data_IF_855375009106
#
_entry.id   IF_855375009106
#
_cell.length_a   1.000
_cell.length_b   1.000
_cell.length_c   1.000
_cell.angle_alpha   90.00
_cell.angle_beta   90.00
_cell.angle_gamma   90.00
#
_symmetry.space_group_name_H-M   'P 1'
#
loop_
_entity.id
_entity.type
_entity.pdbx_description
1 polymer ?
#
# COMPACT_ATOMS: atom_id res chain seq x y z
N UNK A 1 -3.43 -7.79 35.71
CA UNK A 1 -3.81 -8.23 34.11
C UNK A 1 -3.32 -9.42 33.75
N UNK A 2 -4.71 -10.34 33.61
CA UNK A 2 -4.22 -11.71 33.58
C UNK A 2 -3.71 -12.08 31.71
N UNK A 3 -2.59 -13.08 31.81
CA UNK A 3 -2.43 -13.17 30.14
C UNK A 3 -3.28 -13.81 29.37
N UNK A 4 -3.89 -13.58 28.31
CA UNK A 4 -4.53 -13.97 27.76
C UNK A 4 -4.86 -15.43 27.33
N UNK A 5 -5.59 -16.34 27.50
CA UNK A 5 -5.58 -17.63 27.36
C UNK A 5 -4.81 -18.41 25.74
N UNK A 6 -3.84 -18.89 25.96
CA UNK A 6 -3.34 -19.41 24.75
C UNK A 6 -4.02 -20.14 24.10
N UNK A 7 -4.46 -19.57 22.37
CA UNK A 7 -5.19 -20.52 21.79
C UNK A 7 -5.03 -21.96 21.83
N UNK A 8 -6.24 -22.56 21.70
CA UNK A 8 -6.26 -24.02 21.30
C UNK A 8 -5.60 -24.21 19.42
N UNK A 9 -4.67 -24.98 19.95
CA UNK A 9 -3.42 -24.81 18.50
C UNK A 9 -4.50 -25.84 17.31
N UNK A 10 -5.15 -25.65 16.68
CA UNK A 10 -6.25 -26.06 15.48
C UNK A 10 -4.56 -27.00 14.70
N UNK A 11 -5.08 -28.61 14.60
CA UNK A 11 -4.39 -29.46 13.72
C UNK A 11 -4.18 -29.11 11.86
N UNK A 12 -4.50 -27.92 11.86
CA UNK A 12 -4.78 -26.68 10.41
C UNK A 12 -3.49 -27.04 9.80
N UNK A 13 -3.08 -27.34 8.76
CA UNK A 13 -1.70 -26.94 7.76
C UNK A 13 -1.88 -25.29 7.85
N UNK A 14 -0.45 -25.00 7.92
CA UNK A 14 -0.51 -23.80 7.52
C UNK A 14 -0.46 -23.48 6.50
N UNK A 15 -1.15 -22.41 5.84
CA UNK A 15 -1.37 -22.20 4.51
C UNK A 15 0.00 -21.46 4.03
N UNK A 16 0.69 -21.29 2.60
CA UNK A 16 1.28 -19.93 2.03
C UNK A 16 1.12 -18.90 2.68
N UNK A 17 -0.47 -18.51 2.59
CA UNK A 17 -0.76 -16.97 2.83
C UNK A 17 -0.90 -17.19 4.52
N UNK A 18 -0.99 -18.12 5.37
CA UNK A 18 -0.59 -18.13 6.43
C UNK A 18 0.97 -17.55 7.18
N UNK A 19 1.16 -18.40 6.09
CA UNK A 19 3.12 -18.22 6.49
C UNK A 19 3.36 -16.66 6.07
N UNK A 20 2.44 -16.01 4.83
CA UNK A 20 3.27 -14.46 4.93
C UNK A 20 2.38 -13.73 5.67
N UNK A 21 1.24 -13.72 5.72
CA UNK A 21 0.78 -12.95 6.49
C UNK A 21 1.12 -13.13 8.34
N UNK A 22 1.30 -14.19 8.91
CA UNK A 22 2.01 -14.09 10.39
C UNK A 22 3.62 -14.44 10.45
N UNK A 23 4.40 -14.51 9.59
CA UNK A 23 5.83 -14.19 9.90
C UNK A 23 6.33 -13.22 9.79
N UNK A 24 7.80 -13.12 10.56
CA UNK A 24 8.45 -11.75 10.89
C UNK A 24 8.85 -10.89 9.22
N UNK A 25 8.40 -9.58 9.01
CA UNK A 25 8.51 -9.18 8.20
C UNK A 25 10.38 -8.16 8.00
N UNK A 26 11.10 -8.86 7.43
CA UNK A 26 12.16 -7.66 6.92
C UNK A 26 12.55 -7.11 5.46
N UNK A 27 12.14 -5.78 5.62
CA UNK A 27 11.54 -5.51 4.39
C UNK A 27 12.16 -4.23 4.21
N UNK A 28 12.34 -3.69 2.71
CA UNK A 28 12.88 -2.55 2.43
C UNK A 28 11.77 -1.59 1.72
N UNK A 29 12.18 -0.98 1.08
CA UNK A 29 11.16 0.43 0.29
C UNK A 29 11.59 0.60 -0.75
N UNK A 30 10.80 0.26 -1.76
CA UNK A 30 11.02 0.33 -3.19
C UNK A 30 10.68 2.05 -3.83
N UNK A 31 11.61 2.51 -3.09
CA UNK A 31 11.33 4.22 -3.06
C UNK A 31 11.76 4.34 -4.43
N UNK A 32 10.71 5.59 -4.97
CA UNK A 32 11.27 6.11 -6.68
C UNK A 32 11.42 5.45 -7.39
N UNK A 33 10.25 4.05 -7.95
CA UNK A 33 10.53 3.13 -8.63
C UNK A 33 9.11 3.76 -9.34
N UNK A 34 7.84 3.47 -8.80
CA UNK A 34 6.68 4.17 -9.00
C UNK A 34 6.42 5.71 -9.00
N UNK A 35 6.71 6.21 -7.49
CA UNK A 35 6.31 7.17 -7.08
C UNK A 35 8.02 8.39 -7.14
N UNK A 36 8.47 8.52 -8.02
CA UNK A 36 9.75 9.55 -7.92
C UNK A 36 10.28 10.57 -6.87
N UNK A 37 11.03 10.42 -6.20
CA UNK A 37 11.68 11.45 -4.96
C UNK A 37 12.85 11.43 -5.52
N UNK A 38 13.10 12.73 -5.83
CA UNK A 38 14.07 13.30 -6.37
C UNK A 38 15.64 12.97 -5.44
N UNK A 39 15.46 12.96 -4.61
CA UNK A 39 16.79 12.78 -3.57
C UNK A 39 17.29 11.11 -3.57
N UNK A 40 16.38 10.67 -4.34
CA UNK A 40 16.81 9.37 -4.52
C UNK A 40 17.17 9.23 -5.72
N UNK A 41 16.95 9.84 -6.82
CA UNK A 41 16.88 9.62 -8.29
C UNK A 41 16.95 11.33 -9.08
N UNK A 42 17.99 11.97 -8.48
CA UNK A 42 18.66 12.79 -8.99
C UNK A 42 18.63 13.31 -10.94
N UNK A 43 19.45 12.29 -11.26
CA UNK A 43 19.62 11.93 -12.90
C UNK A 43 18.18 12.03 -13.78
N UNK A 44 17.08 11.55 -13.44
CA UNK A 44 15.95 11.56 -13.64
C UNK A 44 15.35 12.84 -13.53
N UNK A 45 15.69 14.07 -12.97
CA UNK A 45 15.46 14.92 -12.44
C UNK A 45 16.05 15.84 -13.84
N UNK A 46 17.13 15.85 -14.36
CA UNK A 46 18.61 16.61 -14.76
C UNK A 46 17.84 17.18 -15.99
N UNK A 47 17.34 16.98 -17.31
CA UNK A 47 16.78 17.34 -18.32
C UNK A 47 14.99 17.26 -18.35
N UNK A 48 14.28 17.23 -17.31
CA UNK A 48 13.14 17.33 -17.44
C UNK A 48 12.60 18.78 -17.60
N UNK A 49 11.88 18.76 -18.86
CA UNK A 49 10.54 19.96 -18.58
C UNK A 49 9.45 19.93 -17.41
N UNK A 50 9.57 20.49 -16.66
CA UNK A 50 8.32 20.58 -14.92
C UNK A 50 7.51 19.65 -15.65
N UNK A 51 7.69 18.62 -14.95
CA UNK A 51 8.43 17.43 -13.87
C UNK A 51 9.17 16.29 -14.55
N UNK A 52 8.67 15.59 -15.51
CA UNK A 52 9.38 14.81 -16.39
C UNK A 52 9.60 13.18 -14.93
N UNK A 53 8.74 12.59 -15.37
CA UNK A 53 9.04 11.04 -14.23
C UNK A 53 8.07 9.80 -14.99
N UNK A 54 8.92 8.75 -15.73
CA UNK A 54 8.35 7.33 -15.23
C UNK A 54 9.87 6.98 -15.34
N UNK A 55 9.46 6.01 -13.98
CA UNK A 55 10.88 5.00 -12.98
C UNK A 55 10.99 4.04 -14.05
N UNK A 56 10.58 3.62 -15.38
CA UNK A 56 10.42 2.73 -15.96
C UNK A 56 12.06 1.86 -16.00
N UNK A 57 12.86 2.86 -16.43
CA UNK A 57 14.08 2.15 -16.54
C UNK A 57 14.77 1.55 -15.22
N UNK A 58 14.18 2.07 -13.78
CA UNK A 58 14.24 0.71 -12.76
C UNK A 58 14.11 -0.68 -12.46
N UNK A 59 13.26 -0.53 -13.32
CA UNK A 59 12.23 -2.06 -13.46
C UNK A 59 13.21 -2.94 -14.07
N UNK A 60 14.25 -2.81 -14.78
CA UNK A 60 15.12 -3.70 -15.30
C UNK A 60 16.31 -3.77 -14.59
N UNK A 61 16.53 -3.21 -13.69
CA UNK A 61 18.03 -2.88 -12.53
C UNK A 61 18.30 -3.55 -11.58
N UNK A 62 16.70 -3.65 -10.86
CA UNK A 62 16.89 -4.54 -9.51
C UNK A 62 17.12 -5.61 -9.32
N UNK A 63 18.66 -6.14 -8.73
CA UNK A 63 18.83 -7.08 -9.15
C UNK A 63 18.32 -7.91 -7.61
N UNK A 64 17.09 -8.88 -8.30
CA UNK A 64 16.02 -8.89 -6.66
C UNK A 64 17.03 -10.26 -5.63
N UNK A 65 17.97 -11.02 -6.82
CA UNK A 65 18.93 -11.68 -5.82
C UNK A 65 19.28 -11.13 -5.03
N UNK A 66 20.00 -9.58 -5.67
CA UNK A 66 20.81 -9.41 -4.29
C UNK A 66 20.01 -8.77 -2.95
N UNK A 67 18.74 -8.26 -3.35
CA UNK A 67 18.11 -8.26 -2.04
C UNK A 67 17.19 -9.41 -1.34
N UNK A 68 17.72 -10.30 -1.66
CA UNK A 68 17.09 -11.23 -1.15
C UNK A 68 18.40 -12.40 -0.23
N UNK A 69 19.87 -12.01 -1.03
CA UNK A 69 20.62 -12.57 -0.76
C UNK A 69 21.16 -11.66 0.93
N UNK A 70 20.54 -10.60 0.14
CA UNK A 70 20.62 -9.55 1.91
C UNK A 70 19.28 -10.06 3.27
N UNK A 71 18.83 -10.79 2.97
CA UNK A 71 17.90 -11.41 4.02
C UNK A 71 16.86 -10.63 3.85
N UNK A 72 16.26 -9.69 2.66
CA UNK A 72 14.95 -9.00 3.08
C UNK A 72 14.06 -10.36 2.21
N UNK A 73 12.95 -10.34 2.72
CA UNK A 73 12.00 -11.17 2.68
C UNK A 73 10.92 -10.45 2.37
N UNK A 74 11.22 -9.54 2.02
CA UNK A 74 9.61 -8.90 2.49
C UNK A 74 9.78 -6.96 1.34
N UNK A 75 8.95 -6.43 0.95
CA UNK A 75 9.08 -5.41 -0.07
C UNK A 75 7.86 -4.05 -0.19
N UNK A 76 8.26 -3.27 0.24
CA UNK A 76 7.29 -1.61 0.65
C UNK A 76 7.14 -1.08 -0.88
N UNK A 77 6.30 -1.35 -1.75
CA UNK A 77 5.98 -0.54 -2.94
C UNK A 77 5.30 0.95 -3.15
N UNK A 78 5.48 2.28 -3.30
CA UNK A 78 5.08 3.64 -3.13
C UNK A 78 4.03 3.40 -5.17
N UNK A 79 2.88 3.63 -5.14
CA UNK A 79 2.26 3.72 -6.05
C UNK A 79 1.34 4.75 -5.95
N UNK A 80 1.70 6.25 -6.51
CA UNK A 80 0.57 6.68 -7.07
C UNK A 80 -1.43 6.30 -7.63
N UNK A 81 -2.25 6.90 -7.31
CA UNK A 81 -3.68 6.76 -7.79
C UNK A 81 -3.89 6.45 -9.49
N UNK A 82 -3.06 7.93 -9.99
CA UNK A 82 -2.84 8.03 -11.53
C UNK A 82 -2.55 7.05 -11.96
N UNK A 83 -1.77 5.95 -11.57
CA UNK A 83 -0.82 4.72 -12.20
C UNK A 83 -1.99 3.48 -12.27
N UNK A 84 -3.53 3.90 -12.01
CA UNK A 84 -4.17 2.89 -12.21
C UNK A 84 -5.11 2.65 -13.18
N UNK A 85 -4.85 4.07 -14.05
CA UNK A 85 -5.86 4.83 -15.14
C UNK A 85 -7.18 4.29 -15.03
N UNK A 86 -7.61 4.59 -14.22
CA UNK A 86 -9.36 4.58 -14.00
C UNK A 86 -10.28 5.59 -14.00
N UNK A 87 -10.35 5.91 -15.23
CA UNK A 87 -11.82 7.40 -14.80
C UNK A 87 -12.02 7.85 -13.79
N UNK A 88 -12.91 6.81 -13.15
CA UNK A 88 -13.16 6.95 -11.76
C UNK A 88 -12.35 7.81 -10.80
N UNK A 89 -11.17 7.47 -11.19
CA UNK A 89 -10.16 7.50 -9.92
C UNK A 89 -9.28 9.33 -10.48
N UNK A 90 -9.49 9.27 -11.80
CA UNK A 90 -8.60 10.32 -12.48
C UNK A 90 -9.36 11.29 -13.20
N UNK A 91 -10.44 10.99 -13.47
CA UNK A 91 -11.58 12.09 -14.24
C UNK A 91 -11.52 13.79 -13.23
N UNK A 92 -11.54 14.35 -14.14
CA UNK A 92 -11.70 16.13 -13.51
C UNK A 92 -10.46 16.07 -12.12
N UNK A 93 -9.29 15.73 -12.18
CA UNK A 93 -8.36 15.93 -11.84
C UNK A 93 -7.35 16.96 -12.57
N UNK A 94 -6.19 17.16 -11.72
CA UNK A 94 -5.02 17.71 -12.48
C UNK A 94 -3.86 16.22 -13.96
N UNK A 95 -4.26 15.28 -13.13
CA UNK A 95 -3.51 14.11 -13.78
C UNK A 95 -4.61 13.50 -14.96
N UNK A 96 -5.78 14.37 -15.12
CA UNK A 96 -6.68 13.56 -16.25
C UNK A 96 -6.25 13.56 -17.54
N UNK A 97 -5.52 15.24 -17.98
CA UNK A 97 -4.73 15.28 -19.24
C UNK A 97 -3.24 14.07 -19.65
N UNK A 98 -3.05 13.61 -18.44
CA UNK A 98 -1.77 13.18 -18.56
C UNK A 98 -2.19 11.30 -17.88
N UNK A 99 -3.62 11.09 -18.28
CA UNK A 99 -3.31 9.68 -17.98
C UNK A 99 -3.04 8.74 -18.96
N UNK A 100 -2.29 8.87 -20.49
CA UNK A 100 -1.82 8.27 -21.40
C UNK A 100 0.13 8.02 -20.69
N UNK A 101 0.62 8.71 -19.57
CA UNK A 101 1.63 8.88 -19.33
C UNK A 101 1.89 7.41 -18.33
N UNK A 102 0.95 7.28 -17.61
CA UNK A 102 0.59 6.26 -16.54
C UNK A 102 0.10 4.98 -16.88
N UNK A 103 -0.38 4.90 -18.76
CA UNK A 103 -0.69 3.48 -19.47
C UNK A 103 0.14 2.56 -18.97
N UNK A 104 -0.78 1.19 -18.87
CA UNK A 104 -0.25 -0.04 -18.71
C UNK A 104 0.92 0.09 -16.96
N UNK A 105 0.95 1.19 -16.26
CA UNK A 105 1.31 1.47 -14.91
C UNK A 105 1.11 0.26 -14.23
N UNK A 106 0.04 -0.03 -13.70
CA UNK A 106 -0.92 -1.35 -13.36
C UNK A 106 -0.31 -2.67 -13.50
N UNK A 107 -0.19 -3.02 -15.02
CA UNK A 107 0.37 -4.09 -15.50
C UNK A 107 2.05 -4.35 -15.25
N UNK A 108 3.00 -3.46 -14.80
CA UNK A 108 3.91 -3.54 -14.59
C UNK A 108 3.66 -3.73 -13.26
N UNK A 109 3.01 -3.07 -12.11
CA UNK A 109 3.16 -3.22 -10.69
C UNK A 109 2.51 -4.61 -10.59
N UNK A 110 1.81 -4.97 -11.40
CA UNK A 110 1.37 -6.82 -11.65
C UNK A 110 2.41 -7.49 -11.94
N UNK A 111 3.32 -7.52 -12.75
CA UNK A 111 4.73 -8.13 -12.58
C UNK A 111 5.51 -7.84 -12.04
N UNK A 112 5.49 -6.65 -11.53
CA UNK A 112 6.40 -6.91 -10.01
C UNK A 112 6.67 -7.41 -9.46
N UNK A 113 4.94 -7.82 -8.83
CA UNK A 113 4.55 -8.71 -7.96
C UNK A 113 4.75 -9.82 -7.87
N UNK A 114 4.63 -10.33 -9.99
CA UNK A 114 4.70 -11.92 -9.31
C UNK A 114 6.17 -12.20 -10.24
N UNK A 115 7.32 -11.48 -10.41
CA UNK A 115 8.62 -11.36 -10.54
C UNK A 115 9.19 -11.67 -8.80
N UNK A 116 8.44 -10.88 -8.09
CA UNK A 116 9.07 -10.72 -6.32
C UNK A 116 8.45 -12.45 -5.67
N UNK A 117 6.95 -12.57 -6.00
CA UNK A 117 6.71 -14.19 -5.78
C UNK A 117 7.77 -15.53 -6.24
N UNK A 118 7.88 -15.10 -7.59
CA UNK A 118 9.23 -16.03 -8.39
C UNK A 118 10.08 -16.38 -7.06
N UNK A 119 10.82 -15.35 -6.96
CA UNK A 119 12.05 -15.92 -5.80
C UNK A 119 12.10 -15.98 -4.21
N UNK A 120 10.54 -16.82 -4.24
CA UNK A 120 10.44 -17.07 -2.82
C UNK A 120 10.13 -15.75 -1.77
N UNK A 121 10.53 -14.54 -2.46
CA UNK A 121 10.17 -13.83 -1.04
C UNK A 121 8.83 -14.18 -0.18
N UNK A 122 8.27 -13.79 0.48
CA UNK A 122 7.04 -13.64 0.94
C UNK A 122 6.56 -12.40 0.10
N UNK A 123 6.32 -11.97 -0.64
CA UNK A 123 6.01 -10.37 -0.98
C UNK A 123 5.11 -10.40 -0.22
N UNK A 124 5.75 -9.00 0.37
CA UNK A 124 4.98 -8.35 1.35
C UNK A 124 5.61 -6.59 1.16
N UNK A 125 4.71 -6.43 0.20
CA UNK A 125 3.75 -6.09 0.14
C UNK A 125 3.82 -5.72 -1.70
N UNK A 126 2.25 -5.52 -2.10
CA UNK A 126 2.11 -4.74 -2.57
C UNK A 126 1.93 -3.58 -1.61
N UNK A 127 2.60 -2.81 -0.83
CA UNK A 127 2.25 -1.72 -0.97
C UNK A 127 1.66 -0.89 -1.69
N UNK A 128 0.83 0.11 -2.11
CA UNK A 128 0.24 0.37 -2.26
C UNK A 128 0.73 1.83 -1.51
N UNK A 129 1.53 2.82 -1.60
CA UNK A 129 1.50 4.22 -1.50
C UNK A 129 0.59 4.84 -1.58
N UNK A 130 -0.45 3.65 -0.88
CA UNK A 130 -1.94 4.73 -1.09
C UNK A 130 -2.05 5.80 -0.96
N UNK A 131 -2.46 6.56 -1.85
CA UNK A 131 -3.14 7.26 -2.04
C UNK A 131 -2.84 8.80 -1.46
N UNK A 132 -1.13 8.90 -0.95
CA UNK A 132 -0.80 9.78 -0.61
C UNK A 132 -1.23 11.37 -1.43
N UNK A 133 -1.63 11.43 -2.35
CA UNK A 133 -2.82 11.90 -3.36
C UNK A 133 -3.62 12.31 -2.93
N UNK A 134 -4.05 11.61 -1.35
CA UNK A 134 -5.21 12.74 -0.95
C UNK A 134 -4.78 13.46 0.80
N UNK A 135 -3.48 13.35 0.97
CA UNK A 135 -3.41 14.69 1.86
C UNK A 135 -3.79 15.68 0.94
N UNK A 136 -3.99 16.20 0.28
CA UNK A 136 -4.52 17.66 -0.58
C UNK A 136 -5.37 17.99 0.06
N UNK A 137 -6.96 17.28 0.58
CA UNK A 137 -8.04 17.67 1.56
C UNK A 137 -8.82 15.97 1.12
N UNK A 138 -8.56 15.16 2.13
CA UNK A 138 -9.21 14.19 2.54
C UNK A 138 -10.69 14.67 3.72
N UNK A 139 -10.18 15.69 3.80
CA UNK A 139 -11.45 16.09 5.25
C UNK A 139 -11.96 17.30 4.72
N UNK A 140 -13.82 17.24 4.30
CA UNK A 140 -14.46 17.55 3.55
C UNK A 140 -14.76 17.97 2.15
N UNK A 141 -13.62 17.20 1.41
CA UNK A 141 -13.95 17.02 -0.41
C UNK A 141 -14.46 15.79 -0.43
N UNK A 142 -15.50 15.60 -0.69
CA UNK A 142 -16.83 14.67 -1.04
C UNK A 142 -16.15 13.97 -2.47
N UNK A 143 -16.13 14.77 -3.47
CA UNK A 143 -15.18 14.15 -4.92
C UNK A 143 -14.09 13.24 -4.67
N UNK A 144 -13.45 13.94 -3.45
CA UNK A 144 -11.76 13.18 -3.43
C UNK A 144 -11.98 12.05 -2.35
N UNK A 145 -12.99 11.99 -2.04
CA UNK A 145 -13.40 10.68 -0.83
C UNK A 145 -13.63 9.90 -1.46
N UNK A 146 -14.39 10.16 -2.86
CA UNK A 146 -15.35 9.10 -3.25
C UNK A 146 -14.08 8.42 -4.73
N UNK A 147 -13.31 9.38 -4.93
CA UNK A 147 -12.28 8.65 -5.77
C UNK A 147 -11.32 7.91 -5.11
N UNK A 148 -10.53 8.24 -4.10
CA UNK A 148 -10.22 7.47 -2.76
C UNK A 148 -11.03 5.89 -3.53
N UNK A 149 -12.13 6.21 -2.27
CA UNK A 149 -13.09 5.16 -2.05
C UNK A 149 -12.96 3.93 -3.50
N UNK A 150 -13.03 4.32 -4.57
CA UNK A 150 -12.71 3.61 -5.87
C UNK A 150 -11.61 3.28 -5.99
N UNK A 151 -10.68 3.85 -6.31
CA UNK A 151 -9.71 3.57 -5.86
C UNK A 151 -8.74 2.41 -5.00
N UNK A 152 -9.14 2.65 -3.82
CA UNK A 152 -8.99 1.30 -2.61
C UNK A 152 -9.81 0.15 -2.85
N UNK A 153 -11.33 -0.01 -3.42
CA UNK A 153 -12.03 -0.64 -3.69
C UNK A 153 -11.57 -1.58 -5.06
N UNK A 154 -11.23 -0.62 -6.19
CA UNK A 154 -10.44 -1.65 -6.95
C UNK A 154 -8.89 -2.55 -6.72
N UNK A 155 -8.51 -1.82 -5.64
CA UNK A 155 -7.34 -2.61 -5.21
C UNK A 155 -7.62 -3.73 -4.40
N UNK A 156 -8.25 -3.57 -3.42
CA UNK A 156 -9.08 -4.44 -2.58
C UNK A 156 -9.93 -5.73 -3.40
N UNK A 157 -10.29 -5.58 -4.38
CA UNK A 157 -10.53 -6.73 -5.55
C UNK A 157 -9.78 -7.26 -6.33
N UNK A 158 -8.38 -6.68 -7.00
CA UNK A 158 -7.40 -7.42 -7.75
C UNK A 158 -6.50 -7.69 -6.80
N UNK A 159 -6.24 -7.60 -5.25
CA UNK A 159 -5.08 -7.98 -4.39
C UNK A 159 -5.33 -9.06 -3.25
N UNK A 160 -6.73 -9.18 -3.19
CA UNK A 160 -7.18 -10.07 -1.50
C UNK A 160 -7.11 -11.15 -2.52
N UNK A 161 -6.54 -11.73 -3.06
CA UNK A 161 -6.67 -13.09 -3.97
C UNK A 161 -5.28 -13.56 -3.93
N UNK A 162 -4.52 -12.34 -3.76
CA UNK A 162 -2.83 -12.76 -4.54
C UNK A 162 -2.13 -13.57 -2.71
N UNK A 163 -2.23 -14.26 -2.84
CA UNK A 163 -1.30 -14.97 -1.46
C UNK A 163 -0.33 -14.41 -1.10
N UNK A 164 0.77 -13.75 -1.80
CA UNK A 164 2.12 -12.91 -1.40
C UNK A 164 1.71 -11.96 -1.29
N UNK A 165 0.51 -11.21 -1.64
CA UNK A 165 -0.02 -10.02 -1.23
C UNK A 165 -0.18 -9.69 0.63
N UNK A 166 0.26 -8.78 1.71
CA UNK A 166 0.43 -9.48 2.70
C UNK A 166 -0.32 -7.84 3.56
N UNK A 167 -0.94 -7.07 2.49
CA UNK A 167 -2.03 -6.12 2.95
C UNK A 167 -1.43 -4.49 1.89
N UNK A 168 -2.38 -3.86 2.73
CA UNK A 168 -2.91 -2.41 1.99
C UNK A 168 -2.78 -1.16 2.79
N UNK A 169 -2.18 -0.85 2.47
CA UNK A 169 -1.96 0.34 3.70
C UNK A 169 -3.03 1.41 2.53
N UNK A 170 -4.04 1.91 3.78
CA UNK A 170 -5.04 3.47 2.73
C UNK A 170 -4.25 5.00 3.03
N UNK A 171 -3.31 5.06 3.45
CA UNK A 171 -2.85 6.23 3.29
C UNK A 171 -1.46 6.78 3.41
N UNK A 172 -0.21 7.13 2.81
CA UNK A 172 1.01 7.28 3.45
C UNK A 172 0.62 8.51 4.01
N UNK A 173 1.48 8.25 5.38
CA UNK A 173 1.65 9.88 6.03
C UNK A 173 0.86 10.90 6.09
N UNK A 174 -0.30 10.95 6.45
CA UNK A 174 -1.51 12.47 6.56
C UNK A 174 -0.24 13.11 7.49
N UNK A 175 -0.61 14.46 7.30
CA UNK A 175 -0.65 15.16 7.81
C UNK A 175 -0.56 15.14 9.48
N UNK A 176 0.17 15.77 10.20
CA UNK A 176 -0.18 15.72 11.71
C UNK A 176 -0.96 16.97 11.70
N UNK A 177 -1.55 16.39 13.00
CA UNK A 177 -2.68 17.46 13.77
C UNK A 177 -4.30 16.81 13.03
N UNK A 178 -4.89 15.93 12.36
CA UNK A 178 -5.64 15.76 11.98
C UNK A 178 -6.24 14.27 11.91
N UNK A 179 -6.31 14.03 13.06
CA UNK A 179 -6.35 11.92 13.21
C UNK A 179 -7.82 12.14 12.92
N UNK A 180 -7.48 10.95 11.80
CA UNK A 180 -7.89 10.04 10.86
C UNK A 180 -8.83 9.36 11.00
N UNK A 181 -9.09 8.65 12.42
CA UNK A 181 -9.26 7.37 13.23
C UNK A 181 -10.78 7.54 12.45
N UNK A 182 -11.94 8.25 12.71
CA UNK A 182 -13.45 8.06 12.28
C UNK A 182 -12.94 7.70 10.61
N UNK A 183 -12.35 8.35 9.80
CA UNK A 183 -12.18 7.83 8.24
C UNK A 183 -11.70 6.41 8.14
N UNK A 184 -10.41 6.25 9.04
CA UNK A 184 -10.53 4.76 9.24
C UNK A 184 -11.61 3.84 9.21
N UNK A 185 -12.33 3.95 10.14
CA UNK A 185 -13.36 3.29 10.33
C UNK A 185 -14.14 3.30 9.13
N UNK A 186 -14.77 4.09 8.67
CA UNK A 186 -15.35 4.27 8.14
C UNK A 186 -15.05 3.65 6.57
N UNK A 187 -13.81 3.84 6.07
CA UNK A 187 -13.70 3.15 5.43
C UNK A 187 -12.58 1.50 4.91
N UNK A 188 -12.47 1.30 6.02
CA UNK A 188 -12.12 -0.47 6.84
C UNK A 188 -13.84 -0.76 6.24
N UNK A 189 -14.92 -0.43 7.00
CA UNK A 189 -15.91 -1.10 6.95
C UNK A 189 -16.37 -1.36 5.79
N UNK A 190 -16.45 0.08 4.59
CA UNK A 190 -16.74 -0.25 3.33
C UNK A 190 -16.03 -1.24 2.50
N UNK A 191 -14.36 -1.25 2.53
CA UNK A 191 -13.99 -2.07 1.71
C UNK A 191 -13.79 -3.46 2.06
N UNK A 192 -14.40 -3.63 3.75
CA UNK A 192 -14.69 -5.19 3.64
C UNK A 192 -16.09 -5.41 3.26
N UNK A 193 -17.05 -4.96 2.29
CA UNK A 193 -17.88 -5.53 1.89
C UNK A 193 -17.36 -5.98 0.20
N UNK A 194 -16.23 -5.82 0.31
CA UNK A 194 -15.33 -5.90 -1.54
C UNK A 194 -14.78 -7.23 -0.97
N UNK A 195 -13.93 -7.42 0.60
CA UNK A 195 -13.12 -8.63 1.09
C UNK A 195 -12.65 -7.95 2.53
N UNK A 196 -12.87 -8.94 3.05
CA UNK A 196 -12.22 -9.35 4.20
C UNK A 196 -10.53 -9.97 4.37
N UNK A 197 -10.57 -10.05 3.07
CA UNK A 197 -8.79 -11.10 3.17
C UNK A 197 -7.12 -10.71 3.03
N UNK A 198 -7.68 -9.07 3.29
CA UNK A 198 -6.69 -8.77 2.59
C UNK A 198 -6.31 -7.69 3.88
N UNK A 199 -5.46 -7.82 4.88
CA UNK A 199 -5.11 -7.44 5.86
C UNK A 199 -4.54 -5.51 5.37
N UNK A 200 -5.20 -4.69 6.05
CA UNK A 200 -5.60 -3.39 6.08
C UNK A 200 -4.36 -2.76 7.13
N UNK A 201 -3.52 -1.61 6.33
CA UNK A 201 -2.65 -1.33 6.79
C UNK A 201 -2.94 0.35 7.46
N UNK A 202 -3.03 0.88 8.78
CA UNK A 202 -3.33 2.29 8.95
C UNK A 202 -1.70 3.12 9.13
N UNK A 203 -1.81 4.30 8.49
CA UNK A 203 -0.47 5.64 9.08
C UNK A 203 -0.78 6.07 10.06
N UNK A 204 0.18 6.12 11.49
CA UNK A 204 -0.10 6.93 12.54
C UNK A 204 -0.39 8.31 12.42
N UNK A 205 -0.32 8.98 11.54
CA UNK A 205 -0.18 10.30 10.88
C UNK A 205 0.72 10.91 11.96
N UNK A 206 2.14 9.98 12.46
CA UNK A 206 2.99 11.15 13.29
C UNK A 206 2.46 11.04 14.73
N UNK A 207 1.27 10.47 15.14
CA UNK A 207 0.96 9.87 16.67
C UNK A 207 0.96 8.57 16.75
N UNK A 208 1.87 7.58 17.47
CA UNK A 208 1.80 6.20 17.36
C UNK A 208 1.29 5.90 18.49
N UNK A 209 1.17 6.68 19.36
CA UNK A 209 0.47 6.75 21.16
C UNK A 209 -1.15 6.59 20.87
N UNK A 210 -1.49 7.53 19.95
CA UNK A 210 -3.43 7.56 19.87
C UNK A 210 -3.42 6.89 18.74
N UNK A 211 -2.73 6.24 17.89
CA UNK A 211 -2.84 5.16 16.71
C UNK A 211 -2.98 3.51 17.68
N UNK A 212 -1.85 3.31 18.34
CA UNK A 212 -2.21 2.26 19.00
C UNK A 212 -3.04 1.89 20.08
N UNK A 213 -3.84 2.89 20.43
CA UNK A 213 -5.23 3.15 21.66
C UNK A 213 -6.21 2.79 20.80
N UNK A 214 -6.27 3.39 19.06
CA UNK A 214 -7.44 3.21 18.41
C UNK A 214 -7.15 1.71 17.99
N UNK A 215 -6.27 0.96 17.30
CA UNK A 215 -6.13 -0.03 17.13
C UNK A 215 -6.62 -1.15 18.06
N UNK A 216 -6.04 -1.29 19.57
CA UNK A 216 -6.72 -2.14 20.31
C UNK A 216 -7.86 -1.42 21.28
N UNK A 217 -8.84 -0.30 20.39
CA UNK A 217 -10.38 -0.48 20.70
C UNK A 217 -11.11 -0.55 20.05
N UNK A 218 -10.69 -1.43 18.61
CA UNK A 218 -11.49 -1.76 17.27
C UNK A 218 -11.06 -2.94 16.67
N UNK A 219 -11.47 -3.84 17.53
CA UNK A 219 -11.37 -5.02 16.99
C UNK A 219 -12.15 -5.88 16.28
N UNK A 220 -12.75 -5.02 16.29
CA UNK A 220 -14.45 -4.90 14.98
C UNK A 220 -13.99 -5.04 13.75
N UNK A 221 -13.13 -4.06 13.73
CA UNK A 221 -12.13 -3.77 12.11
C UNK A 221 -11.56 -4.93 11.51
N UNK A 222 -11.51 -5.76 12.11
CA UNK A 222 -10.42 -7.19 11.14
C UNK A 222 -9.05 -6.96 11.88
N UNK A 223 -8.53 -7.22 10.15
CA UNK A 223 -7.03 -7.45 10.35
C UNK A 223 -6.36 -6.26 10.18
N UNK A 224 -6.43 -4.99 10.92
CA UNK A 224 -5.76 -3.73 10.93
C UNK A 224 -4.58 -4.08 11.31
N UNK A 225 -3.16 -3.03 10.37
CA UNK A 225 -2.29 -2.92 10.86
C UNK A 225 -1.65 -1.45 11.21
N UNK A 226 -1.52 -0.94 12.65
CA UNK A 226 -0.55 0.04 11.96
C UNK A 226 0.62 -0.05 11.56
N UNK A 227 1.05 1.36 10.96
CA UNK A 227 2.43 2.03 10.11
C UNK A 227 2.96 2.56 11.06
N UNK A 228 3.89 2.85 11.82
CA UNK A 228 4.79 3.43 12.18
C UNK A 228 6.01 3.92 11.47
N UNK A 229 6.20 5.29 11.23
CA UNK A 229 7.84 5.59 10.74
C UNK A 229 8.34 6.46 11.76
#
# INVERSE_FOLDING_TARGET
MSAPAAAKATNKAVSSRDYYRYRRFEGVNLGSWFVNERWICDSVFANAAAPGQSGLDICKGSNWQSIVNQGVNTVRLPIGYYHLCLDSVIADTGFAPYGHVSSGAWDRIVRANNTAASHGMGYCKPLIKTLSLIQAKLRGDTPNQARCLSALVFLVQKLSNIENVIGLELLNEPSSGNHLAGWYMDIVKELGKYSSNIPIYIHDGFDPAYYGKFGGSHTDLGYVVQDTQ
#
